data_IF_101925205457
#
_entry.id   IF_101925205457
#
_cell.length_a   1.000
_cell.length_b   1.000
_cell.length_c   1.000
_cell.angle_alpha   90.00
_cell.angle_beta   90.00
_cell.angle_gamma   90.00
#
_symmetry.space_group_name_H-M   'P 1'
#
loop_
_entity.id
_entity.type
_entity.pdbx_description
1 polymer ?
#
# COMPACT_ATOMS: atom_id res chain seq x y z
N UNK A 1 0.33 7.68 -12.41
CA UNK A 1 -1.17 7.75 -12.39
C UNK A 1 -1.81 7.93 -11.50
N UNK A 2 -2.83 8.24 -11.23
CA UNK A 2 -4.00 8.28 -9.93
C UNK A 2 -5.31 7.31 -10.76
N UNK A 3 -4.99 6.11 -10.25
CA UNK A 3 -6.02 4.82 -10.55
C UNK A 3 -7.33 4.49 -9.32
N UNK A 4 -8.29 5.35 -9.30
CA UNK A 4 -9.23 4.81 -8.46
C UNK A 4 -9.82 3.01 -8.69
N UNK A 5 -10.19 2.81 -7.54
CA UNK A 5 -10.14 1.15 -7.50
C UNK A 5 -10.87 0.55 -8.61
N UNK A 6 -11.79 1.14 -9.06
CA UNK A 6 -12.82 0.85 -10.24
C UNK A 6 -12.24 0.14 -11.47
N UNK A 7 -10.93 0.80 -11.71
CA UNK A 7 -9.59 0.90 -13.42
C UNK A 7 -9.15 -0.42 -13.24
N UNK A 8 -9.00 -1.30 -12.02
CA UNK A 8 -7.85 -2.49 -11.76
C UNK A 8 -7.85 -3.29 -13.57
N UNK A 9 -9.27 -3.97 -14.05
CA UNK A 9 -9.03 -4.48 -15.57
C UNK A 9 -8.12 -3.50 -16.45
N UNK A 10 -7.54 -2.92 -16.44
CA UNK A 10 -6.83 -1.85 -17.37
C UNK A 10 -5.37 -1.63 -16.81
N UNK A 11 -5.46 -2.31 -15.77
CA UNK A 11 -3.39 -2.21 -15.59
C UNK A 11 -2.36 -2.52 -16.41
N UNK A 12 -2.82 -4.13 -16.96
CA UNK A 12 -2.08 -4.53 -17.85
C UNK A 12 -1.49 -3.37 -19.04
N UNK A 13 -2.49 -2.85 -19.68
CA UNK A 13 -2.74 -2.24 -20.95
C UNK A 13 -2.22 -1.04 -20.85
N UNK A 14 -2.58 -0.32 -18.94
CA UNK A 14 -1.51 0.79 -18.80
C UNK A 14 -0.03 0.80 -18.77
N UNK A 15 0.40 -0.64 -18.49
CA UNK A 15 1.42 -0.87 -17.91
C UNK A 15 2.71 -0.94 -19.77
N UNK A 16 1.78 -2.16 -20.71
CA UNK A 16 2.03 -2.62 -21.73
C UNK A 16 2.68 -1.35 -23.03
N UNK A 17 1.20 -0.59 -23.19
CA UNK A 17 0.49 0.34 -24.27
C UNK A 17 1.29 1.66 -23.86
N UNK A 18 0.92 1.75 -22.52
CA UNK A 18 1.11 3.33 -22.09
C UNK A 18 2.64 3.50 -20.97
N UNK A 19 3.26 2.83 -21.23
CA UNK A 19 4.76 2.50 -20.17
C UNK A 19 4.44 3.07 -18.72
N UNK A 20 3.45 3.17 -18.55
CA UNK A 20 2.91 3.53 -16.81
C UNK A 20 3.62 2.29 -16.07
N UNK A 21 4.39 2.97 -15.16
CA UNK A 21 5.09 2.53 -13.77
C UNK A 21 4.73 3.03 -12.97
N UNK A 22 4.21 3.90 -12.53
CA UNK A 22 3.58 4.28 -10.91
C UNK A 22 2.13 4.49 -11.31
N UNK A 23 2.01 4.14 -9.79
CA UNK A 23 0.60 3.78 -9.75
C UNK A 23 0.49 4.42 -8.36
N UNK A 24 -1.19 5.41 -8.24
CA UNK A 24 -1.44 6.10 -7.16
C UNK A 24 -2.37 5.88 -6.76
N UNK A 25 -3.02 5.87 -5.38
CA UNK A 25 -4.10 5.65 -5.39
C UNK A 25 -5.07 4.02 -5.38
N UNK A 26 -4.37 2.95 -5.61
CA UNK A 26 -5.13 1.82 -4.86
C UNK A 26 -4.91 1.30 -3.92
N UNK A 27 -5.95 1.31 -3.21
CA UNK A 27 -6.54 0.95 -2.15
C UNK A 27 -6.78 -0.15 -1.44
N UNK A 28 -7.28 -0.27 -0.02
CA UNK A 28 -7.54 -1.62 0.08
C UNK A 28 -8.69 -2.46 -0.75
N UNK A 29 -9.06 -1.99 -1.31
CA UNK A 29 -10.09 -2.84 -2.46
C UNK A 29 -9.53 -3.26 -3.64
N UNK A 30 -8.42 -3.01 -3.68
CA UNK A 30 -7.08 -3.50 -5.06
C UNK A 30 -6.97 -4.68 -4.74
N UNK A 31 -6.31 -5.60 -5.30
CA UNK A 31 -5.29 -6.92 -5.17
C UNK A 31 -4.04 -6.55 -6.15
N UNK A 32 -3.49 -6.26 -5.16
CA UNK A 32 -2.25 -5.51 -5.35
C UNK A 32 -0.92 -6.57 -5.58
N UNK A 33 -0.98 -8.19 -5.17
CA UNK A 33 -0.80 -9.20 -5.23
C UNK A 33 -1.01 -9.51 -7.13
N UNK A 34 -2.24 -9.65 -7.03
CA UNK A 34 -2.49 -10.00 -9.07
C UNK A 34 -2.07 -8.41 -9.74
N UNK A 35 -1.87 -6.77 -9.63
CA UNK A 35 -1.18 -6.33 -10.05
C UNK A 35 0.20 -6.30 -10.47
N UNK A 36 0.70 -6.71 -9.21
CA UNK A 36 2.63 -7.56 -9.41
C UNK A 36 2.09 -8.47 -10.62
N UNK A 37 1.41 -9.71 -10.45
CA UNK A 37 1.73 -10.77 -11.67
C UNK A 37 1.40 -9.90 -12.49
N UNK A 38 0.73 -9.35 -13.27
CA UNK A 38 0.21 -8.99 -14.52
C UNK A 38 1.09 -7.52 -15.12
N UNK A 39 2.10 -6.86 -14.35
CA UNK A 39 3.06 -6.17 -14.71
C UNK A 39 4.11 -6.84 -14.36
N UNK A 40 4.63 -7.92 -14.32
CA UNK A 40 6.08 -8.54 -14.50
C UNK A 40 7.00 -7.54 -13.34
N UNK A 41 6.07 -6.81 -11.96
CA UNK A 41 7.21 -6.58 -10.83
C UNK A 41 8.25 -5.48 -11.40
N UNK A 42 8.26 -4.57 -12.08
CA UNK A 42 8.71 -2.97 -12.81
C UNK A 42 7.98 -2.02 -12.23
N UNK A 43 6.77 -2.17 -11.27
CA UNK A 43 6.19 -1.02 -11.04
C UNK A 43 6.17 -0.76 -9.14
N UNK A 44 5.99 0.76 -9.44
CA UNK A 44 5.78 1.94 -7.97
C UNK A 44 4.22 1.84 -7.86
N UNK A 45 3.75 1.12 -6.76
CA UNK A 45 3.09 1.47 -5.87
C UNK A 45 2.42 2.21 -4.81
N UNK A 46 2.17 3.36 -4.85
CA UNK A 46 1.71 4.36 -4.04
C UNK A 46 0.25 3.99 -3.29
N UNK A 47 0.04 2.79 -1.91
CA UNK A 47 -0.90 2.53 -1.83
C UNK A 47 -1.69 3.68 -0.90
N UNK A 48 -3.00 3.52 -0.90
CA UNK A 48 -3.89 4.28 0.35
C UNK A 48 -4.79 2.89 1.25
N UNK A 49 -4.40 3.67 2.46
CA UNK A 49 -4.89 2.26 3.36
C UNK A 49 -6.70 2.90 3.88
N UNK A 50 -7.25 3.84 2.89
CA UNK A 50 -8.46 4.48 3.14
C UNK A 50 -8.44 5.33 4.44
N UNK A 51 -9.01 6.26 3.96
CA UNK A 51 -9.73 7.60 5.17
C UNK A 51 -9.76 7.39 7.00
N UNK A 52 -10.67 5.70 6.98
CA UNK A 52 -11.30 5.51 7.57
C UNK A 52 -10.20 5.05 8.79
N UNK A 53 -9.61 4.22 8.16
CA UNK A 53 -8.49 2.97 8.99
C UNK A 53 -7.68 3.52 10.31
N UNK A 54 -7.50 4.80 9.90
CA UNK A 54 -6.84 5.38 11.22
C UNK A 54 -7.51 5.89 12.24
N UNK A 55 -9.19 5.78 12.59
CA UNK A 55 -9.69 6.02 13.68
C UNK A 55 -10.17 4.38 13.99
N UNK A 56 -10.09 3.47 13.44
CA UNK A 56 -10.80 2.00 14.03
C UNK A 56 -9.45 1.50 14.70
N UNK A 57 -9.92 0.19 15.82
CA UNK A 57 -8.99 -0.55 16.34
C UNK A 57 -7.72 -1.18 15.80
N UNK A 58 -6.92 -1.29 16.42
CA UNK A 58 -5.24 -1.96 16.35
C UNK A 58 -5.64 -3.22 15.24
N UNK A 59 -6.51 -4.16 15.97
CA UNK A 59 -6.78 -5.07 15.42
C UNK A 59 -7.03 -5.17 13.68
N UNK A 60 -8.36 -4.07 13.38
CA UNK A 60 -8.16 -3.70 12.18
C UNK A 60 -7.39 -2.78 11.56
N UNK A 61 -6.57 -2.06 12.09
CA UNK A 61 -5.32 -1.14 11.76
C UNK A 61 -4.26 -2.26 10.91
N UNK A 62 -4.39 -3.47 12.18
CA UNK A 62 -2.84 -4.39 11.90
C UNK A 62 -3.68 -5.07 10.22
N UNK A 63 -4.40 -5.33 9.83
CA UNK A 63 -5.07 -6.61 8.99
C UNK A 63 -5.72 -5.47 7.86
N UNK A 64 -5.83 -4.31 7.88
CA UNK A 64 -5.35 -3.72 6.93
C UNK A 64 -3.85 -3.50 6.19
N UNK A 65 -2.82 -3.65 7.21
CA UNK A 65 -1.65 -3.52 6.89
C UNK A 65 -1.03 -5.11 6.36
N UNK A 66 -1.18 -5.85 7.14
CA UNK A 66 -1.19 -7.04 6.20
C UNK A 66 -1.49 -7.52 4.74
N UNK A 67 -3.11 -6.99 4.74
CA UNK A 67 -3.47 -6.89 3.08
C UNK A 67 -2.32 -6.05 2.48
N UNK A 68 -2.11 -5.06 2.52
CA UNK A 68 -1.78 -4.05 1.69
C UNK A 68 0.13 -4.12 1.43
N UNK A 69 0.58 -4.68 2.43
CA UNK A 69 1.81 -5.11 2.76
C UNK A 69 2.48 -6.85 2.82
N UNK A 70 1.64 -7.28 2.55
CA UNK A 70 1.66 -8.89 2.01
C UNK A 70 2.74 -9.01 1.73
N UNK A 71 3.84 -10.47 2.35
CA UNK A 71 5.60 -10.03 2.08
C UNK A 71 5.66 -10.93 0.67
N UNK A 72 4.45 -11.24 -0.46
CA UNK A 72 5.06 -11.61 -2.17
C UNK A 72 5.03 -10.41 -2.55
N UNK A 73 3.97 -9.63 -2.20
CA UNK A 73 4.34 -8.21 -2.85
C UNK A 73 5.49 -7.43 -2.89
N UNK A 74 6.06 -7.40 -1.58
CA UNK A 74 7.35 -6.43 -1.24
C UNK A 74 8.56 -6.96 -1.95
N UNK A 75 8.65 -7.88 -2.68
CA UNK A 75 10.09 -8.54 -3.50
C UNK A 75 10.06 -7.98 -4.90
N UNK A 76 8.34 -7.86 -5.26
CA UNK A 76 7.67 -7.39 -6.55
C UNK A 76 8.00 -5.62 -6.70
N UNK A 77 7.45 -5.62 -6.23
CA UNK A 77 7.27 -3.72 -6.57
C UNK A 77 7.76 -3.20 -5.18
N UNK A 78 8.76 -1.83 -5.90
CA UNK A 78 8.63 -0.37 -4.82
C UNK A 78 6.99 -0.20 -4.14
N UNK A 79 7.08 -0.13 -3.23
CA UNK A 79 5.53 -0.32 -2.33
C UNK A 79 5.59 1.15 -1.63
N UNK A 80 4.60 2.04 -1.93
CA UNK A 80 4.80 3.38 -0.68
C UNK A 80 3.39 3.25 -0.19
N UNK A 81 3.17 3.12 1.20
CA UNK A 81 1.49 3.43 1.66
C UNK A 81 1.58 4.82 2.23
N UNK A 82 0.44 5.56 2.22
CA UNK A 82 -0.18 6.69 2.29
C UNK A 82 -1.14 6.24 3.31
N UNK A 83 -0.95 6.78 5.08
CA UNK A 83 -2.51 6.75 5.70
C UNK A 83 -2.93 8.55 5.84
N UNK A 84 -4.22 8.74 6.03
CA UNK A 84 -4.46 10.12 6.71
C UNK A 84 -4.82 10.18 8.00
N UNK A 85 -4.71 11.23 8.51
CA UNK A 85 -5.10 11.85 9.91
C UNK A 85 -6.64 12.05 9.79
N UNK A 86 -7.42 11.75 10.09
CA UNK A 86 -8.75 12.52 10.03
C UNK A 86 -9.44 12.44 11.76
N UNK A 87 -10.23 13.19 11.43
CA UNK A 87 -11.22 13.57 12.59
C UNK A 87 -11.60 12.48 13.58
N UNK A 88 -10.91 11.70 14.56
CA UNK A 88 -11.17 11.03 15.31
C UNK A 88 -9.92 10.17 15.66
N UNK A 89 -8.84 10.09 14.49
CA UNK A 89 -7.31 9.90 14.60
C UNK A 89 -6.82 9.70 16.13
N UNK A 90 -6.73 9.00 16.73
CA UNK A 90 -5.19 9.15 17.89
C UNK A 90 -4.00 9.01 17.51
N UNK A 91 -3.23 9.91 18.42
CA UNK A 91 -1.86 9.83 18.38
C UNK A 91 -1.50 8.15 18.79
N UNK A 92 -2.39 7.26 19.52
CA UNK A 92 -1.84 5.80 19.96
C UNK A 92 -2.33 5.17 18.31
N UNK A 93 -3.02 5.43 17.65
CA UNK A 93 -3.10 4.84 16.36
C UNK A 93 -2.20 5.03 15.24
N UNK A 94 -1.87 6.56 15.20
CA UNK A 94 -0.92 7.03 14.65
C UNK A 94 0.36 6.11 14.58
N UNK A 95 1.09 6.08 16.24
CA UNK A 95 2.16 5.22 16.36
C UNK A 95 1.85 4.15 16.38
N UNK A 96 0.87 3.22 16.69
CA UNK A 96 0.49 1.64 16.05
C UNK A 96 0.52 1.43 14.83
N UNK A 97 0.10 2.04 13.93
CA UNK A 97 0.35 2.16 12.16
C UNK A 97 1.56 2.35 12.32
N UNK A 98 2.49 3.11 12.14
CA UNK A 98 3.46 3.49 11.89
C UNK A 98 4.64 2.39 12.49
N UNK A 99 4.56 1.86 13.33
CA UNK A 99 5.49 0.95 13.72
C UNK A 99 5.18 -0.53 13.25
N UNK A 100 3.78 -0.58 13.23
CA UNK A 100 3.59 -2.07 12.52
C UNK A 100 3.77 -1.89 11.04
N UNK A 101 3.95 -1.23 10.46
CA UNK A 101 3.92 -0.84 9.17
C UNK A 101 5.35 -1.21 8.75
N UNK A 102 6.46 -1.25 9.49
CA UNK A 102 7.75 -0.94 9.79
C UNK A 102 7.70 -2.46 9.69
N UNK A 103 7.38 -3.00 10.72
CA UNK A 103 7.39 -4.86 11.28
C UNK A 103 7.13 -5.28 10.20
N UNK A 104 5.97 -5.22 9.79
CA UNK A 104 5.40 -5.81 8.50
C UNK A 104 6.26 -5.69 7.28
N UNK A 105 6.34 -4.27 7.07
CA UNK A 105 7.26 -3.72 5.72
C UNK A 105 8.46 -4.35 5.76
N UNK A 106 9.59 -4.82 6.47
CA UNK A 106 10.61 -5.35 6.75
C UNK A 106 11.86 -4.07 6.71
N UNK A 107 10.92 -2.75 7.39
CA UNK A 107 11.66 -1.25 6.69
C UNK A 107 12.79 -1.12 8.05
N UNK A 108 13.95 -2.25 8.00
CA UNK A 108 14.80 -1.91 9.22
C UNK A 108 15.81 -0.44 8.77
N UNK A 109 15.76 0.03 9.84
CA UNK A 109 16.66 1.26 9.98
C UNK A 109 18.05 0.73 9.57
N UNK A 110 18.40 1.41 8.35
CA UNK A 110 20.20 1.56 8.19
C UNK A 110 20.76 2.16 9.52
N UNK A 111 21.54 0.94 10.44
CA UNK A 111 22.11 1.41 10.97
C UNK A 111 23.49 2.52 10.07
N UNK A 112 23.32 3.80 10.11
CA UNK A 112 24.60 4.91 10.44
C UNK A 112 26.00 4.17 10.78
N UNK A 113 26.46 3.69 10.07
CA UNK A 113 27.59 3.35 10.73
C UNK A 113 28.85 4.78 10.30
#
# INVERSE_FOLDING_TARGET
MHLCGHVQHLFNTLYREMGIRIFNGPGVQIDLGKMAEDTGADIEIQGDIGYSTMRESHPEIERVLDKMLGRDLKDRVKLMLYAFAVAGTTPDNMRFFYEKAKEIGGIFRVKES
#
